data_IF_724779720439
#
_entry.id   IF_724779720439
#
_cell.length_a   1.000
_cell.length_b   1.000
_cell.length_c   1.000
_cell.angle_alpha   90.00
_cell.angle_beta   90.00
_cell.angle_gamma   90.00
#
_symmetry.space_group_name_H-M   'P 1'
#
loop_
_entity.id
_entity.type
_entity.pdbx_description
1 polymer ?
#
# COMPACT_ATOMS: atom_id res chain seq x y z
N UNK A 1 -29.16 0.95 -5.76
CA UNK A 1 -29.15 2.19 -4.29
C UNK A 1 -27.78 1.57 -3.92
N UNK A 2 -27.20 0.47 -3.45
CA UNK A 2 -25.95 -0.21 -2.97
C UNK A 2 -24.96 -0.13 -3.51
N UNK A 3 -25.43 -0.41 -4.99
CA UNK A 3 -23.64 0.25 -5.93
C UNK A 3 -23.67 1.59 -6.06
N UNK A 4 -24.43 2.40 -5.78
CA UNK A 4 -24.30 3.52 -6.14
C UNK A 4 -23.56 4.24 -4.60
N UNK A 5 -23.84 3.61 -3.90
CA UNK A 5 -22.97 3.92 -1.97
C UNK A 5 -21.43 3.01 -2.23
N UNK A 6 -21.67 2.29 -3.27
CA UNK A 6 -20.47 1.70 -3.15
C UNK A 6 -19.43 2.19 -3.75
N UNK A 7 -19.61 2.59 -5.20
CA UNK A 7 -18.65 3.63 -6.34
C UNK A 7 -18.55 4.30 -5.67
N UNK A 8 -19.58 5.45 -4.76
CA UNK A 8 -19.07 7.01 -4.01
C UNK A 8 -18.00 6.35 -2.72
N UNK A 9 -18.30 5.62 -1.72
CA UNK A 9 -17.35 4.78 -0.80
C UNK A 9 -16.17 5.09 -1.32
N UNK A 10 -16.32 4.17 -2.23
CA UNK A 10 -14.59 3.81 -3.00
C UNK A 10 -13.93 4.49 -3.47
N UNK A 11 -14.86 6.07 -4.13
CA UNK A 11 -14.02 6.76 -4.85
C UNK A 11 -13.64 8.11 -3.65
N UNK A 12 -14.67 7.80 -2.67
CA UNK A 12 -14.20 9.28 -1.13
C UNK A 12 -12.71 8.39 -0.75
N UNK A 13 -12.53 7.13 -0.87
CA UNK A 13 -11.16 6.53 -0.01
C UNK A 13 -10.10 6.61 -0.98
N UNK A 14 -10.18 6.51 -2.80
CA UNK A 14 -9.46 6.87 -3.33
C UNK A 14 -8.63 8.85 -3.20
N UNK A 15 -9.49 9.67 -3.12
CA UNK A 15 -9.39 10.86 -2.86
C UNK A 15 -8.44 11.13 -1.56
N UNK A 16 -8.46 10.36 -0.57
CA UNK A 16 -7.28 10.27 0.67
C UNK A 16 -5.94 10.33 0.16
N UNK A 17 -5.91 9.51 -1.10
CA UNK A 17 -4.22 9.64 -1.62
C UNK A 17 -3.67 11.08 -1.95
N UNK A 18 -4.99 12.06 -2.33
CA UNK A 18 -4.30 13.61 -2.38
C UNK A 18 -3.77 13.92 -1.20
N UNK A 19 -4.18 13.34 0.01
CA UNK A 19 -3.75 14.16 1.50
C UNK A 19 -1.96 14.19 1.67
N UNK A 20 -1.20 13.49 0.33
CA UNK A 20 0.33 13.75 0.51
C UNK A 20 0.48 15.58 0.03
N UNK A 21 -0.73 16.17 -0.71
CA UNK A 21 -0.07 17.44 -0.93
C UNK A 21 -0.26 18.45 0.35
N UNK A 22 -0.56 17.55 1.54
CA UNK A 22 -0.22 18.50 2.73
C UNK A 22 1.53 18.47 2.70
N UNK A 23 2.04 17.19 2.69
CA UNK A 23 3.54 17.26 2.40
C UNK A 23 3.79 18.36 1.65
N UNK A 24 3.43 18.94 0.49
CA UNK A 24 3.90 19.80 0.26
C UNK A 24 3.82 21.48 0.70
N UNK A 25 3.56 21.81 1.60
CA UNK A 25 3.70 22.50 2.73
C UNK A 25 4.40 22.52 3.68
N UNK A 26 5.07 21.16 3.36
CA UNK A 26 6.19 20.92 4.74
C UNK A 26 7.26 21.12 4.42
N UNK A 27 7.62 21.38 5.08
CA UNK A 27 9.53 21.82 5.34
C UNK A 27 9.98 20.61 4.72
N UNK A 28 11.14 20.49 3.78
CA UNK A 28 11.92 18.94 3.54
C UNK A 28 12.38 18.42 5.10
N UNK A 29 12.98 19.38 5.76
CA UNK A 29 13.63 19.06 6.96
C UNK A 29 13.07 18.06 8.15
N UNK A 30 11.69 18.83 8.28
CA UNK A 30 10.67 18.11 9.06
C UNK A 30 9.58 16.99 8.01
N UNK A 31 9.68 17.11 7.01
CA UNK A 31 9.07 15.75 5.56
C UNK A 31 10.06 14.55 6.32
N UNK A 32 11.24 14.48 6.34
CA UNK A 32 12.42 13.59 6.45
C UNK A 32 12.47 13.35 8.14
N UNK A 33 11.93 13.99 9.10
CA UNK A 33 11.43 13.27 10.45
C UNK A 33 10.08 12.52 10.19
N UNK A 34 9.28 13.37 9.69
CA UNK A 34 7.73 12.67 9.76
C UNK A 34 7.79 11.34 9.01
N UNK A 35 8.53 11.65 7.79
CA UNK A 35 8.79 10.46 7.25
C UNK A 35 9.02 9.28 7.51
N UNK A 36 9.72 9.09 8.55
CA UNK A 36 10.60 7.57 8.96
C UNK A 36 9.52 7.28 9.96
N UNK A 37 8.50 8.34 10.91
CA UNK A 37 7.77 7.67 11.86
C UNK A 37 6.62 7.51 11.10
N UNK A 38 5.97 7.76 9.94
CA UNK A 38 5.13 7.20 8.97
C UNK A 38 5.24 6.16 8.17
N UNK A 39 6.60 5.51 8.31
CA UNK A 39 7.26 4.59 7.43
C UNK A 39 6.66 3.42 8.20
N UNK A 40 7.40 4.11 9.53
CA UNK A 40 7.23 3.10 11.10
C UNK A 40 5.62 2.49 11.41
N UNK A 41 5.22 3.77 11.56
CA UNK A 41 3.34 3.58 11.99
C UNK A 41 3.01 2.99 10.84
N UNK A 42 3.08 3.00 9.64
CA UNK A 42 2.36 2.14 7.95
C UNK A 42 3.31 0.85 8.17
N UNK A 43 4.29 0.00 8.55
CA UNK A 43 4.91 -0.50 8.68
C UNK A 43 4.16 -1.79 10.05
N UNK A 44 4.15 -0.77 11.13
CA UNK A 44 3.73 -1.49 12.44
C UNK A 44 2.33 -1.56 12.07
N UNK A 45 1.26 -0.86 11.99
CA UNK A 45 0.01 -0.74 11.39
C UNK A 45 -0.06 -2.27 10.44
N UNK A 46 0.01 -2.36 9.40
CA UNK A 46 0.22 -3.64 8.86
C UNK A 46 0.36 -4.48 9.19
N UNK A 47 1.90 -4.78 9.75
CA UNK A 47 2.11 -6.32 10.52
C UNK A 47 0.45 -6.29 11.87
N UNK A 48 0.71 -5.49 12.44
CA UNK A 48 -0.52 -5.68 13.45
C UNK A 48 -1.77 -5.55 13.27
N UNK A 49 -2.09 -5.62 12.29
CA UNK A 49 -3.62 -5.90 11.36
C UNK A 49 -3.47 -7.55 11.23
N UNK A 50 -2.39 -7.47 10.79
CA UNK A 50 -1.83 -9.41 10.09
C UNK A 50 -1.93 -10.28 11.43
N UNK A 51 -0.96 -9.69 12.39
CA UNK A 51 -0.83 -10.48 13.22
C UNK A 51 -1.91 -10.78 14.49
N UNK A 52 -2.50 -9.45 14.60
CA UNK A 52 -3.40 -9.13 16.03
C UNK A 52 -4.82 -9.53 15.42
N UNK A 53 -5.10 -9.36 14.05
CA UNK A 53 -6.59 -9.55 13.84
C UNK A 53 -6.73 -10.25 12.38
N UNK A 54 -5.79 -10.52 11.39
CA UNK A 54 -6.40 -11.37 10.23
C UNK A 54 -6.32 -12.53 10.47
N UNK A 55 -4.97 -13.25 11.25
CA UNK A 55 -4.17 -14.38 11.28
C UNK A 55 -5.79 -15.22 12.80
N UNK A 56 -5.49 -14.44 13.93
CA UNK A 56 -6.33 -14.77 14.82
C UNK A 56 -7.76 -14.85 14.45
N UNK A 57 -8.22 -14.52 13.34
CA UNK A 57 -9.81 -14.22 12.83
C UNK A 57 -10.02 -15.66 11.92
N UNK A 58 -9.26 -15.69 11.16
CA UNK A 58 -8.70 -17.23 10.63
C UNK A 58 -8.81 -18.23 11.00
N UNK A 59 -7.92 -18.08 12.48
CA UNK A 59 -7.90 -19.37 13.11
C UNK A 59 -9.24 -19.56 13.64
N UNK A 60 -10.43 -18.45 14.32
CA UNK A 60 -11.45 -18.50 14.94
C UNK A 60 -12.79 -19.00 14.09
N UNK A 61 -12.78 -18.66 12.20
CA UNK A 61 -13.17 -18.89 11.26
C UNK A 61 -13.06 -20.57 10.77
N UNK A 62 -11.86 -21.05 11.23
CA UNK A 62 -11.80 -22.53 11.24
C UNK A 62 -12.71 -22.86 12.24
N UNK A 63 -13.54 -23.95 11.38
CA UNK A 63 -14.45 -25.17 11.94
C UNK A 63 -13.86 -26.08 13.22
N UNK A 64 -14.44 -26.47 13.96
CA UNK A 64 -14.02 -27.39 14.79
C UNK A 64 -13.31 -28.31 14.42
N UNK A 65 -12.17 -29.31 14.83
CA UNK A 65 -11.36 -30.28 13.94
C UNK A 65 -10.72 -29.99 13.01
N UNK A 66 -10.66 -28.73 12.38
CA UNK A 66 -10.00 -28.42 10.90
C UNK A 66 -8.27 -27.68 11.59
N UNK A 67 -7.70 -28.52 10.76
CA UNK A 67 -5.95 -28.03 11.16
C UNK A 67 -5.68 -26.85 10.65
N UNK A 68 -5.28 -25.97 11.52
CA UNK A 68 -4.47 -24.77 12.02
C UNK A 68 -3.87 -24.74 10.64
N UNK A 69 -3.00 -26.18 10.69
CA UNK A 69 -1.35 -25.68 9.77
C UNK A 69 -1.69 -25.24 8.15
N UNK A 70 -2.91 -25.62 8.04
CA UNK A 70 -3.28 -24.94 6.68
C UNK A 70 -3.38 -22.87 6.44
N UNK A 71 -3.69 -22.31 7.60
CA UNK A 71 -3.60 -21.00 7.59
C UNK A 71 -2.20 -20.51 7.96
N UNK A 72 -0.87 -21.56 8.47
CA UNK A 72 0.13 -20.51 8.44
C UNK A 72 1.12 -20.86 7.61
N UNK A 73 0.48 -22.39 6.19
CA UNK A 73 0.95 -22.41 5.19
C UNK A 73 0.33 -21.57 4.24
N UNK A 74 -0.70 -20.99 4.11
CA UNK A 74 -0.99 -19.95 3.25
C UNK A 74 -0.05 -18.87 3.61
N UNK A 75 -0.28 -18.37 4.60
CA UNK A 75 1.06 -16.84 5.19
C UNK A 75 2.14 -17.11 4.97
N UNK A 76 2.93 -18.57 4.85
CA UNK A 76 4.08 -18.44 4.49
C UNK A 76 4.15 -18.35 2.88
N UNK A 77 3.17 -18.39 2.37
CA UNK A 77 3.14 -18.66 0.96
C UNK A 77 3.28 -17.56 0.11
N UNK A 78 2.51 -16.77 0.69
CA UNK A 78 2.33 -15.15 0.77
C UNK A 78 3.59 -14.34 0.78
N UNK A 79 4.45 -14.50 1.85
CA UNK A 79 5.38 -14.05 2.32
C UNK A 79 6.11 -14.39 1.15
N UNK A 80 6.49 -15.62 1.10
CA UNK A 80 7.17 -16.12 -0.27
C UNK A 80 7.16 -15.54 -1.34
N UNK A 81 5.38 -15.39 -2.04
CA UNK A 81 5.13 -14.88 -3.34
C UNK A 81 5.63 -13.19 -3.65
N UNK A 82 5.74 -12.67 -1.91
CA UNK A 82 6.23 -11.46 -1.95
C UNK A 82 7.56 -10.98 -2.30
N UNK A 83 8.81 -11.98 -1.62
CA UNK A 83 10.02 -12.14 -1.74
C UNK A 83 10.03 -12.47 -3.09
N UNK A 84 9.51 -13.10 -3.88
CA UNK A 84 10.07 -13.72 -5.14
C UNK A 84 9.40 -12.00 -6.33
N UNK A 85 8.38 -11.78 -5.74
CA UNK A 85 8.20 -10.54 -6.32
C UNK A 85 9.35 -9.21 -5.90
N UNK A 86 9.52 -9.01 -5.06
CA UNK A 86 10.85 -8.24 -4.49
C UNK A 86 12.46 -8.69 -5.21
N UNK A 87 12.50 -9.82 -5.80
CA UNK A 87 13.47 -10.34 -6.26
C UNK A 87 13.52 -10.16 -7.65
N UNK A 88 12.74 -10.64 -7.56
CA UNK A 88 12.24 -10.20 -9.58
C UNK A 88 12.33 -8.67 -10.27
N UNK A 89 11.67 -7.80 -9.22
CA UNK A 89 11.72 -6.48 -9.65
C UNK A 89 13.45 -6.05 -8.95
N UNK A 90 14.12 -6.72 -8.25
CA UNK A 90 15.33 -6.65 -8.08
C UNK A 90 16.52 -6.75 -9.07
N UNK A 91 16.09 -7.84 -9.54
CA UNK A 91 16.99 -8.55 -10.48
C UNK A 91 17.19 -7.51 -11.73
N UNK A 92 15.30 -7.29 -12.46
CA UNK A 92 15.96 -6.49 -13.42
C UNK A 92 16.37 -4.98 -13.63
N UNK A 93 17.76 -4.93 -12.75
CA UNK A 93 18.16 -3.00 -12.89
C UNK A 93 19.56 -3.68 -12.69
N UNK A 94 20.23 -5.27 -12.97
CA UNK A 94 21.76 -5.26 -13.18
C UNK A 94 22.17 -5.62 -14.72
N UNK A 95 21.89 -4.22 -15.27
CA UNK A 95 23.01 -4.19 -16.91
C UNK A 95 23.48 -3.46 -16.91
N UNK A 96 24.85 -3.05 -15.88
CA UNK A 96 25.97 -2.46 -16.40
C UNK A 96 27.04 -3.70 -17.36
N UNK A 97 26.96 -3.56 -18.35
CA UNK A 97 27.80 -4.78 -18.91
C UNK A 97 29.33 -4.57 -18.88
N UNK A 98 30.34 -5.36 -18.48
CA UNK A 98 31.67 -5.28 -17.94
C UNK A 98 32.33 -4.72 -19.23
N UNK A 99 33.26 -3.65 -18.44
CA UNK A 99 34.58 -2.96 -19.20
C UNK A 99 34.32 -1.89 -20.18
N UNK A 100 34.00 -0.79 -19.28
CA UNK A 100 34.43 0.58 -20.25
C UNK A 100 34.05 1.38 -18.35
N UNK A 101 35.41 2.34 -18.51
CA UNK A 101 35.04 3.18 -17.53
C UNK A 101 33.92 4.09 -17.39
N UNK A 102 33.74 4.34 -16.42
CA UNK A 102 32.16 5.12 -15.62
C UNK A 102 33.09 5.92 -14.60
N UNK A 103 33.62 7.34 -15.26
CA UNK A 103 33.65 8.24 -14.39
C UNK A 103 32.37 8.72 -13.00
N UNK A 104 32.63 9.46 -12.36
CA UNK A 104 31.53 9.80 -11.83
C UNK A 104 30.54 10.87 -12.14
N UNK A 105 28.99 9.98 -12.26
CA UNK A 105 27.95 10.80 -12.74
C UNK A 105 27.05 10.59 -11.74
N UNK A 106 26.64 11.51 -10.89
CA UNK A 106 25.84 11.75 -9.41
C UNK A 106 24.71 11.96 -10.16
N UNK A 107 23.72 11.81 -10.79
CA UNK A 107 23.25 12.33 -12.10
C UNK A 107 22.03 11.41 -12.28
N UNK A 108 21.53 9.65 -12.11
CA UNK A 108 20.62 9.37 -12.76
C UNK A 108 19.44 8.68 -11.61
N UNK A 109 18.32 9.21 -11.81
CA UNK A 109 17.38 9.72 -11.45
C UNK A 109 16.57 8.51 -12.03
N UNK A 110 16.87 7.22 -12.05
CA UNK A 110 16.15 5.69 -11.98
C UNK A 110 15.17 5.89 -10.44
N UNK A 111 14.05 5.78 -10.82
CA UNK A 111 13.28 5.24 -9.42
C UNK A 111 13.50 3.96 -8.72
N UNK A 112 13.84 4.27 -7.61
CA UNK A 112 14.42 2.75 -6.93
C UNK A 112 13.36 1.81 -7.37
N UNK A 113 13.44 0.59 -7.39
CA UNK A 113 12.98 -0.66 -7.58
C UNK A 113 11.67 -0.64 -6.51
N UNK A 114 12.39 -0.23 -5.10
CA UNK A 114 11.34 -0.15 -4.18
C UNK A 114 9.86 1.05 -4.48
N UNK A 115 9.85 2.01 -5.00
CA UNK A 115 9.00 3.03 -5.53
C UNK A 115 7.80 2.24 -6.18
N UNK A 116 8.17 1.28 -6.91
CA UNK A 116 7.59 0.83 -7.84
C UNK A 116 6.81 -0.70 -6.97
N UNK A 117 7.62 -1.48 -5.96
CA UNK A 117 7.14 -2.13 -4.97
C UNK A 117 6.08 -1.53 -4.79
N UNK A 118 6.14 -0.69 -4.50
CA UNK A 118 5.23 -0.03 -3.32
C UNK A 118 3.87 0.25 -4.31
N UNK A 119 4.33 1.50 -5.15
CA UNK A 119 2.85 1.55 -5.83
C UNK A 119 2.13 -0.01 -6.51
N UNK A 120 2.63 -1.07 -6.36
CA UNK A 120 2.02 -1.91 -6.98
C UNK A 120 1.58 -2.64 -5.74
N UNK A 121 1.84 -2.79 -4.59
CA UNK A 121 1.47 -3.53 -3.48
C UNK A 121 0.26 -2.35 -2.67
N UNK A 122 0.51 -1.11 -2.57
CA UNK A 122 -0.48 -0.35 -2.62
C UNK A 122 -1.74 -0.37 -3.41
N UNK A 123 -1.52 -0.90 -4.71
CA UNK A 123 -2.38 -0.85 -5.65
C UNK A 123 -3.06 -1.98 -5.13
N UNK A 124 -2.37 -3.41 -4.82
CA UNK A 124 -3.31 -4.57 -4.29
C UNK A 124 -3.97 -4.56 -2.87
N UNK A 125 -3.39 -3.77 -2.22
CA UNK A 125 -4.26 -3.18 -1.22
C UNK A 125 -5.11 -2.48 -1.34
N UNK A 126 -5.47 -1.78 -1.93
CA UNK A 126 -6.40 -0.41 -2.05
C UNK A 126 -7.62 -1.46 -3.14
N UNK A 127 -6.86 -2.14 -3.69
CA UNK A 127 -7.84 -3.20 -4.43
C UNK A 127 -8.80 -4.45 -3.67
N UNK A 128 -7.97 -4.59 -2.35
CA UNK A 128 -8.71 -5.78 -1.53
C UNK A 128 -9.34 -4.59 -0.68
N UNK A 129 -9.58 -3.35 0.09
CA UNK A 129 -10.06 -2.47 0.77
C UNK A 129 -11.24 -2.20 -0.09
N UNK A 130 -11.09 -1.89 -1.25
CA UNK A 130 -12.30 -2.19 -2.28
C UNK A 130 -13.55 -3.19 -1.95
N UNK A 131 -12.90 -3.86 -2.33
CA UNK A 131 -13.60 -5.26 -2.00
C UNK A 131 -14.05 -5.52 -0.44
N UNK A 132 -13.79 -5.10 0.45
CA UNK A 132 -14.18 -5.30 1.79
C UNK A 132 -15.08 -4.17 2.31
N UNK A 133 -14.93 -3.04 1.44
CA UNK A 133 -16.13 -2.14 1.42
C UNK A 133 -17.46 -2.46 0.67
N UNK A 134 -17.19 -3.17 -0.29
CA UNK A 134 -18.38 -3.68 -1.41
C UNK A 134 -18.84 -4.48 -0.48
N UNK A 135 -18.11 -5.24 -0.35
CA UNK A 135 -18.93 -6.54 1.02
C UNK A 135 -19.66 -6.19 2.13
N UNK A 136 -18.96 -5.59 2.67
CA UNK A 136 -20.05 -4.70 3.96
C UNK A 136 -21.25 -3.87 3.14
N UNK A 137 -21.59 -3.16 2.38
CA UNK A 137 -22.54 -2.52 2.00
C UNK A 137 -23.66 -3.72 1.51
N UNK A 138 -22.69 -4.46 0.65
CA UNK A 138 -23.97 -5.96 0.54
C UNK A 138 -24.91 -6.26 1.73
N UNK A 139 -23.97 -6.38 2.82
CA UNK A 139 -24.59 -7.11 4.14
C UNK A 139 -25.84 -5.69 4.79
N UNK A 140 -25.22 -4.60 4.97
CA UNK A 140 -26.11 -3.51 5.19
C UNK A 140 -25.34 -2.10 5.11
N UNK A 141 -25.99 -1.12 4.48
CA UNK A 141 -25.46 0.14 5.00
C UNK A 141 -24.85 0.93 5.89
N UNK A 142 -24.93 0.11 7.21
CA UNK A 142 -24.72 0.64 8.36
C UNK A 142 -22.92 -0.05 8.66
N UNK A 143 -22.97 -0.78 7.98
CA UNK A 143 -21.64 -1.73 8.20
C UNK A 143 -20.70 -1.17 7.05
N UNK A 144 -21.16 -1.09 6.14
CA UNK A 144 -20.66 -0.59 4.74
C UNK A 144 -20.00 0.93 5.12
N UNK A 145 -20.53 1.95 5.64
CA UNK A 145 -20.34 3.20 6.55
C UNK A 145 -19.29 2.87 7.13
N UNK A 146 -19.37 2.19 8.34
CA UNK A 146 -18.38 1.66 9.53
C UNK A 146 -17.19 1.35 8.85
N UNK A 147 -16.81 0.48 8.29
CA UNK A 147 -15.79 -0.08 7.07
C UNK A 147 -15.11 0.46 6.39
N UNK A 148 -16.24 1.58 5.40
CA UNK A 148 -15.11 3.15 5.04
C UNK A 148 -14.41 3.82 5.81
N UNK A 149 -15.15 4.22 6.96
CA UNK A 149 -14.50 4.65 8.03
C UNK A 149 -12.88 4.25 8.86
N UNK A 150 -13.14 3.21 8.88
CA UNK A 150 -11.88 2.24 9.39
C UNK A 150 -11.00 1.89 8.15
N UNK A 151 -11.29 1.57 7.12
CA UNK A 151 -10.47 1.85 5.70
C UNK A 151 -9.73 2.98 5.30
N UNK A 152 -10.60 4.29 5.35
CA UNK A 152 -10.52 5.71 5.14
C UNK A 152 -9.53 6.50 6.09
N UNK A 153 -9.73 5.38 7.78
CA UNK A 153 -8.18 5.53 8.59
C UNK A 153 -6.87 5.66 8.36
N UNK A 154 -6.86 4.38 8.05
CA UNK A 154 -5.48 3.61 7.80
C UNK A 154 -4.97 4.07 6.80
N UNK A 155 -5.76 4.89 5.65
CA UNK A 155 -5.25 5.23 3.49
C UNK A 155 -4.45 5.91 4.39
N UNK A 156 -4.99 7.29 5.19
CA UNK A 156 -4.13 8.93 5.46
C UNK A 156 -2.64 8.49 5.84
N UNK A 157 -2.44 7.76 6.86
CA UNK A 157 -1.05 7.43 7.12
C UNK A 157 -0.32 6.57 6.10
N UNK A 158 -0.64 5.27 5.34
CA UNK A 158 -0.23 4.90 4.11
C UNK A 158 0.17 5.74 3.09
N UNK A 159 -0.62 6.45 2.38
CA UNK A 159 -0.92 7.61 1.09
C UNK A 159 0.49 8.80 1.75
N UNK A 160 0.54 9.04 2.80
CA UNK A 160 1.61 9.70 3.31
C UNK A 160 2.74 9.28 3.01
N UNK A 161 3.18 7.42 3.54
CA UNK A 161 4.08 7.34 3.68
C UNK A 161 4.60 7.00 1.77
N UNK A 162 3.77 6.65 1.26
CA UNK A 162 4.14 6.35 -0.32
C UNK A 162 4.30 7.15 -0.74
N UNK A 163 3.76 8.33 -0.95
CA UNK A 163 3.89 9.37 -1.69
C UNK A 163 5.12 9.49 -0.49
N UNK A 164 5.67 9.86 0.57
CA UNK A 164 7.15 10.39 1.00
C UNK A 164 8.16 9.47 0.26
N UNK A 165 7.97 7.94 -0.09
CA UNK A 165 8.73 6.85 -0.62
C UNK A 165 9.40 7.21 -2.26
N UNK A 166 7.86 7.68 -2.61
CA UNK A 166 8.08 8.00 -4.39
C UNK A 166 8.79 8.99 -4.65
N UNK A 167 8.70 10.15 -3.44
CA UNK A 167 9.93 11.43 -4.15
C UNK A 167 10.92 10.93 -3.49
N UNK A 168 11.12 10.49 -1.95
CA UNK A 168 12.49 10.26 -1.71
C UNK A 168 12.95 8.93 -2.79
N UNK A 169 12.40 8.10 -3.61
CA UNK A 169 12.75 7.72 -4.67
C UNK A 169 13.19 8.11 -6.29
N UNK A 170 13.03 9.48 -6.20
CA UNK A 170 13.22 10.73 -7.01
C UNK A 170 11.80 10.89 -8.10
N UNK A 171 10.96 10.45 -7.65
CA UNK A 171 9.68 10.97 -8.53
C UNK A 171 9.53 12.89 -8.47
N UNK A 172 9.04 13.19 -9.10
CA UNK A 172 8.87 14.64 -8.86
C UNK A 172 7.53 14.32 -8.32
N UNK A 173 7.02 15.78 -8.01
CA UNK A 173 6.32 15.85 -6.54
C UNK A 173 4.61 15.36 -7.30
N UNK A 174 4.47 16.30 -8.20
CA UNK A 174 3.60 16.00 -9.07
C UNK A 174 3.19 14.66 -9.64
N UNK A 175 3.96 14.06 -10.51
CA UNK A 175 4.21 12.54 -10.46
C UNK A 175 4.13 11.83 -9.31
N UNK A 176 4.40 11.62 -8.12
CA UNK A 176 4.37 11.06 -6.74
C UNK A 176 2.80 10.75 -6.38
N UNK A 177 2.19 12.18 -6.72
CA UNK A 177 0.77 12.02 -6.38
C UNK A 177 -0.20 11.73 -7.32
N UNK A 178 0.48 11.77 -8.38
CA UNK A 178 -0.49 11.17 -9.40
C UNK A 178 -0.43 9.63 -9.42
N UNK A 179 0.55 9.27 -9.58
CA UNK A 179 0.43 7.85 -9.20
C UNK A 179 0.45 7.11 -8.22
N UNK A 180 0.28 7.63 -6.70
CA UNK A 180 -0.46 7.13 -5.67
C UNK A 180 -1.94 7.19 -5.81
N UNK A 181 -2.83 8.53 -6.70
CA UNK A 181 -4.06 8.44 -6.89
C UNK A 181 -4.37 7.51 -7.11
N UNK A 182 -3.43 6.92 -8.38
CA UNK A 182 -3.56 6.18 -9.57
C UNK A 182 -4.10 4.65 -8.87
N UNK A 183 -3.11 4.43 -8.04
CA UNK A 183 -2.87 3.24 -7.18
C UNK A 183 -3.91 3.14 -6.28
N UNK A 184 -4.47 4.26 -5.64
CA UNK A 184 -5.60 3.96 -4.75
C UNK A 184 -7.24 3.79 -5.84
N UNK A 185 -7.49 4.34 -6.92
CA UNK A 185 -8.46 4.37 -7.67
C UNK A 185 -8.56 2.44 -7.94
N UNK A 186 -7.67 1.68 -7.47
CA UNK A 186 -8.13 0.30 -7.75
C UNK A 186 -9.03 -0.41 -7.01
N UNK A 187 -9.10 0.71 -5.73
CA UNK A 187 -10.18 0.15 -4.74
C UNK A 187 -11.73 0.49 -5.22
N UNK A 188 -12.06 0.96 -6.69
CA UNK A 188 -12.98 1.20 -7.14
C UNK A 188 -13.24 -0.07 -8.37
N UNK A 189 -12.36 -0.76 -8.80
CA UNK A 189 -12.50 -1.85 -9.21
C UNK A 189 -13.49 -2.77 -8.80
#
# INVERSE_FOLDING_TARGET
MTLFYIILATLAVSLISFVGVLTLAISKKMLDKILLILVALAGGGLMGGAFLHLIPESLQALGEGQDATKIFVFVILGFLLFLLIEQYLHWHHHHCAKGETCEQDEHHHDAKPMSRLILFGDGVHNLIDGLVIAASFVVNPGVGLVTTMAVALHEIPQEIGDFGVLVYGGYKKGKALLFNFLSGLTAVL
#
